data_IF_305686525694
#
_entry.id   IF_305686525694
#
_cell.length_a   1.000
_cell.length_b   1.000
_cell.length_c   1.000
_cell.angle_alpha   90.00
_cell.angle_beta   90.00
_cell.angle_gamma   90.00
#
_symmetry.space_group_name_H-M   'P 1'
#
loop_
_entity.id
_entity.type
_entity.pdbx_description
1 polymer ?
#
# COMPACT_ATOMS: atom_id res chain seq x y z
N UNK A 1 0.93 10.16 13.90
CA UNK A 1 1.59 11.44 12.77
C UNK A 1 2.76 11.24 12.01
N UNK A 2 2.48 11.63 10.79
CA UNK A 2 3.55 11.61 9.80
C UNK A 2 4.34 12.94 9.61
N UNK A 3 5.86 12.51 9.13
CA UNK A 3 7.00 13.85 9.47
C UNK A 3 7.47 13.63 8.08
N UNK A 4 7.83 14.45 7.28
CA UNK A 4 8.51 14.00 6.32
C UNK A 4 10.32 14.15 7.08
N UNK A 5 10.76 12.92 6.62
CA UNK A 5 12.01 12.87 6.95
C UNK A 5 13.41 13.43 5.82
N UNK A 6 12.93 13.46 4.80
CA UNK A 6 13.71 13.53 3.55
C UNK A 6 13.03 13.79 2.06
N UNK A 7 13.40 14.28 0.75
CA UNK A 7 12.60 14.66 -0.18
C UNK A 7 13.84 15.21 -1.47
N UNK A 8 13.11 14.16 -2.17
CA UNK A 8 14.41 14.72 -3.51
C UNK A 8 13.02 15.14 -5.09
N UNK A 9 13.48 16.17 -5.39
CA UNK A 9 12.89 16.37 -6.86
C UNK A 9 13.40 15.57 -7.94
N UNK A 10 12.83 15.18 -9.28
CA UNK A 10 13.19 14.26 -10.20
C UNK A 10 13.51 15.54 -11.25
N UNK A 11 14.86 14.96 -12.46
CA UNK A 11 14.98 15.81 -13.39
C UNK A 11 14.14 16.67 -13.66
N UNK A 12 13.10 15.98 -14.05
CA UNK A 12 11.59 16.56 -14.71
C UNK A 12 11.02 17.83 -14.48
N UNK A 13 11.40 17.98 -13.12
CA UNK A 13 10.91 18.79 -11.59
C UNK A 13 9.75 19.32 -11.58
N UNK A 14 8.97 18.12 -12.01
CA UNK A 14 7.32 17.70 -11.85
C UNK A 14 6.86 17.17 -10.44
N UNK A 15 8.40 15.92 -10.62
CA UNK A 15 8.04 14.74 -9.84
C UNK A 15 8.98 14.76 -8.33
N UNK A 16 8.43 14.88 -7.15
CA UNK A 16 8.84 14.60 -5.76
C UNK A 16 8.80 13.22 -5.09
N UNK A 17 10.09 13.05 -4.63
CA UNK A 17 9.99 11.50 -3.85
C UNK A 17 10.46 12.28 -2.68
N UNK A 18 9.37 11.26 -1.79
CA UNK A 18 9.45 11.93 0.05
C UNK A 18 9.99 10.68 0.70
N UNK A 19 10.66 10.37 1.49
CA UNK A 19 10.79 9.99 2.69
C UNK A 19 9.83 10.42 3.33
N UNK A 20 8.72 9.68 4.32
CA UNK A 20 8.00 9.82 5.38
C UNK A 20 7.80 8.87 6.24
N UNK A 21 8.27 9.52 7.46
CA UNK A 21 8.17 8.53 8.71
C UNK A 21 6.60 8.63 9.34
N UNK A 22 5.78 7.11 8.99
CA UNK A 22 4.66 7.95 9.58
C UNK A 22 3.66 6.30 9.27
N UNK A 23 2.47 6.44 9.38
CA UNK A 23 1.35 5.52 9.53
C UNK A 23 0.86 5.07 7.95
N UNK A 24 1.31 4.37 7.19
CA UNK A 24 1.02 4.08 5.71
C UNK A 24 -0.74 4.43 5.69
N UNK A 25 -1.29 3.48 7.09
CA UNK A 25 -2.88 3.33 6.95
C UNK A 25 -3.51 4.44 6.78
N UNK A 26 -2.87 5.80 7.30
CA UNK A 26 -3.65 6.64 7.82
C UNK A 26 -3.11 8.02 6.36
N UNK A 27 -2.36 7.82 5.83
CA UNK A 27 -2.19 8.83 4.58
C UNK A 27 -3.18 8.75 3.28
N UNK A 28 -3.18 9.98 3.58
CA UNK A 28 -4.99 10.12 2.01
C UNK A 28 -3.59 10.60 1.00
N UNK A 29 -3.66 9.40 0.17
CA UNK A 29 -3.24 9.51 -0.88
C UNK A 29 -4.02 8.84 -2.27
N UNK A 30 -3.63 9.00 -3.51
CA UNK A 30 -4.33 8.04 -4.59
C UNK A 30 -4.65 6.58 -4.53
N UNK A 31 -3.40 5.69 -3.84
CA UNK A 31 -2.73 4.94 -3.94
C UNK A 31 -1.74 4.33 -3.16
N UNK A 32 -2.05 3.22 -2.36
CA UNK A 32 -0.68 2.39 -1.43
C UNK A 32 -0.19 1.45 -2.12
N UNK A 33 1.00 1.11 -1.80
CA UNK A 33 1.63 -0.72 -2.54
C UNK A 33 1.97 -1.10 -1.09
N UNK A 34 1.22 -2.39 -1.30
CA UNK A 34 1.19 -2.79 -0.45
C UNK A 34 2.51 -4.34 -0.25
N UNK A 35 2.91 -4.64 1.29
CA UNK A 35 4.03 -5.37 0.94
C UNK A 35 3.24 -6.88 1.06
N UNK A 36 3.42 -7.30 -0.08
CA UNK A 36 2.30 -8.39 -0.33
C UNK A 36 3.56 -9.46 -0.66
N UNK A 37 2.99 -10.93 -0.22
CA UNK A 37 3.51 -11.92 -0.82
C UNK A 37 2.61 -12.22 -2.39
N UNK A 38 3.27 -13.39 -3.09
CA UNK A 38 2.84 -14.07 -4.65
C UNK A 38 1.03 -14.27 -4.14
N UNK A 39 1.15 -15.32 -3.28
CA UNK A 39 -1.06 -15.58 -2.92
C UNK A 39 -0.97 -14.39 -1.92
N UNK A 40 -0.97 -13.37 -2.31
CA UNK A 40 -1.73 -11.85 -1.51
C UNK A 40 -2.55 -12.58 -0.33
N UNK A 41 -1.72 -13.26 0.88
CA UNK A 41 -2.23 -13.40 2.39
C UNK A 41 -1.86 -12.45 3.03
N UNK A 42 -2.13 -11.56 3.70
CA UNK A 42 -1.91 -10.61 4.39
C UNK A 42 -2.13 -10.96 6.09
N UNK A 43 -1.64 -11.60 6.02
CA UNK A 43 -1.40 -12.09 7.80
C UNK A 43 -0.25 -12.00 9.04
N UNK A 44 0.19 -11.03 8.37
CA UNK A 44 0.78 -10.35 9.23
C UNK A 44 1.89 -8.98 8.47
N UNK A 45 2.22 -7.93 9.43
CA UNK A 45 3.21 -6.92 9.25
C UNK A 45 1.93 -5.92 8.42
N UNK A 46 2.82 -4.68 7.74
CA UNK A 46 2.35 -4.11 6.84
C UNK A 46 1.12 -4.45 6.27
N UNK A 47 1.07 -5.45 5.35
CA UNK A 47 -0.03 -6.25 4.99
C UNK A 47 -1.31 -6.42 5.51
N UNK A 48 -0.97 -7.04 6.93
CA UNK A 48 -1.98 -7.29 7.79
C UNK A 48 -2.79 -5.49 8.42
N UNK A 49 -1.52 -4.92 8.76
CA UNK A 49 -2.57 -3.27 9.17
C UNK A 49 -3.36 -2.79 7.98
N UNK A 50 -2.95 -3.00 6.75
CA UNK A 50 -4.13 -2.24 5.73
C UNK A 50 -5.15 -2.98 5.96
N UNK A 51 -5.35 -4.10 5.99
CA UNK A 51 -6.62 -5.19 5.93
C UNK A 51 -7.12 -4.65 7.26
N UNK A 52 -6.82 -4.80 8.22
CA UNK A 52 -7.59 -4.44 9.47
C UNK A 52 -7.76 -3.18 9.70
N UNK A 53 -7.18 -1.81 9.08
CA UNK A 53 -7.84 -0.44 8.52
C UNK A 53 -8.68 0.01 8.19
N UNK A 54 -8.57 -1.35 6.83
CA UNK A 54 -9.11 -1.38 5.72
C UNK A 54 -10.23 -1.96 5.15
N UNK A 55 -10.07 -3.28 5.93
CA UNK A 55 -11.45 -4.08 5.91
C UNK A 55 -11.26 -5.32 5.40
N UNK A 56 -11.59 -6.13 5.82
CA UNK A 56 -11.99 -7.68 4.74
C UNK A 56 -12.17 -7.71 3.58
N UNK A 57 -12.70 -6.39 2.54
CA UNK A 57 -13.03 -6.76 1.43
C UNK A 57 -11.65 -6.73 0.68
N UNK A 58 -10.44 -6.02 0.97
CA UNK A 58 -9.20 -6.00 0.64
C UNK A 58 -8.83 -7.57 0.50
N UNK A 59 -8.80 -7.95 1.93
CA UNK A 59 -8.46 -9.84 1.81
C UNK A 59 -9.35 -10.43 0.80
N UNK A 60 -10.66 -10.35 0.64
CA UNK A 60 -11.51 -10.68 -0.30
C UNK A 60 -11.13 -11.09 -1.54
N UNK A 61 -11.05 -9.59 -1.80
CA UNK A 61 -10.73 -9.03 -3.76
C UNK A 61 -8.94 -9.97 -3.57
N UNK A 62 -8.04 -9.81 -2.93
CA UNK A 62 -7.17 -10.75 -3.22
C UNK A 62 -7.14 -12.17 -2.82
N UNK A 63 -7.92 -12.76 -2.27
CA UNK A 63 -8.39 -14.33 -2.40
C UNK A 63 -8.85 -14.52 -3.84
N UNK A 64 -9.97 -13.69 -4.62
CA UNK A 64 -10.05 -13.81 -5.67
C UNK A 64 -9.34 -13.58 -6.96
N UNK A 65 -8.23 -13.07 -6.91
CA UNK A 65 -6.90 -12.90 -7.68
C UNK A 65 -6.23 -14.11 -7.47
N UNK A 66 -5.83 -14.33 -6.01
CA UNK A 66 -5.44 -15.89 -6.33
C UNK A 66 -4.01 -16.05 -6.09
N UNK A 67 -3.04 -15.43 -6.97
CA UNK A 67 -1.52 -15.47 -7.18
C UNK A 67 -1.63 -14.56 -8.26
N UNK A 68 0.04 -14.08 -7.73
CA UNK A 68 0.75 -12.82 -8.55
C UNK A 68 1.91 -13.06 -8.65
N UNK A 69 2.20 -13.11 -10.20
CA UNK A 69 4.44 -13.54 -10.10
C UNK A 69 5.04 -12.45 -9.41
N UNK A 70 6.07 -13.25 -8.86
CA UNK A 70 6.94 -11.81 -8.83
C UNK A 70 7.07 -10.75 -10.17
N UNK A 71 7.62 -9.96 -9.99
CA UNK A 71 7.43 -8.92 -10.97
C UNK A 71 6.50 -8.22 -11.57
N UNK A 72 5.16 -8.46 -11.19
CA UNK A 72 3.64 -8.48 -11.54
C UNK A 72 2.96 -7.66 -9.84
N UNK A 73 1.95 -7.06 -10.48
CA UNK A 73 1.47 -6.28 -9.60
C UNK A 73 -0.29 -6.20 -9.61
N UNK A 74 -1.17 -6.46 -9.11
CA UNK A 74 -2.54 -6.39 -8.96
C UNK A 74 -3.40 -5.00 -8.63
N UNK A 75 -4.37 -4.66 -8.45
CA UNK A 75 -5.46 -3.68 -7.92
C UNK A 75 -6.14 -4.30 -7.37
N UNK A 76 -6.35 -3.61 -6.03
CA UNK A 76 -7.38 -3.73 -5.38
C UNK A 76 -8.40 -2.89 -4.45
N UNK A 77 -9.65 -2.81 -4.08
CA UNK A 77 -10.20 -1.79 -3.29
C UNK A 77 -9.11 -1.54 -2.35
N UNK A 78 -9.39 -0.22 -1.30
CA UNK A 78 -9.08 0.46 -0.39
C UNK A 78 -9.69 0.37 1.03
N UNK A 79 -11.10 -0.39 0.54
CA UNK A 79 -11.96 -0.07 1.67
C UNK A 79 -12.42 0.84 2.06
N UNK A 80 -12.08 0.96 3.66
CA UNK A 80 -12.19 2.61 4.71
C UNK A 80 -10.76 3.31 4.48
N UNK A 81 -9.63 2.60 3.81
CA UNK A 81 -8.95 3.53 3.63
C UNK A 81 -9.09 4.84 3.30
N UNK A 82 -8.20 5.74 3.78
CA UNK A 82 -8.62 7.62 3.56
C UNK A 82 -7.88 7.29 1.90
#
# INVERSE_FOLDING_TARGET
MAAIVDQIRLENKKSIIRLVAGDITERAVDAIVNAANSYLKHGGGVADAIVRKGGEIIQEESDKIGFVPVGCSVITTSGRLP
#
